data_IF_286160135164
#
_entry.id   IF_286160135164
#
_cell.length_a   1.000
_cell.length_b   1.000
_cell.length_c   1.000
_cell.angle_alpha   90.00
_cell.angle_beta   90.00
_cell.angle_gamma   90.00
#
_symmetry.space_group_name_H-M   'P 1'
#
loop_
_entity.id
_entity.type
_entity.pdbx_description
1 polymer ?
#
# COMPACT_ATOMS: atom_id res chain seq x y z
N UNK A 1 1.57 -8.07 51.06
CA UNK A 1 2.02 -7.01 50.71
C UNK A 1 2.98 -7.38 49.71
N UNK A 2 2.44 -6.68 48.60
CA UNK A 2 2.90 -6.97 47.03
C UNK A 2 3.65 -5.87 47.03
N UNK A 3 4.99 -6.34 45.19
CA UNK A 3 5.50 -5.13 45.35
C UNK A 3 7.03 -5.00 45.49
N UNK A 4 7.77 -6.26 45.08
CA UNK A 4 9.52 -5.95 45.03
C UNK A 4 10.20 -7.32 43.89
N UNK A 5 9.04 -8.19 42.97
CA UNK A 5 9.84 -8.73 41.96
C UNK A 5 10.29 -7.89 40.91
N UNK A 6 9.79 -6.99 41.19
CA UNK A 6 11.05 -5.97 40.04
C UNK A 6 12.31 -6.27 40.05
N UNK A 7 12.83 -7.17 39.87
CA UNK A 7 14.18 -7.40 39.04
C UNK A 7 14.17 -6.98 37.72
N UNK A 8 14.24 -5.36 37.20
CA UNK A 8 13.97 -4.51 36.72
C UNK A 8 14.22 -5.59 35.09
N UNK A 9 13.42 -5.93 34.25
CA UNK A 9 13.58 -5.95 32.90
C UNK A 9 14.71 -5.32 31.81
N UNK A 10 14.79 -3.67 32.20
CA UNK A 10 15.72 -2.62 32.17
C UNK A 10 16.94 -3.02 32.91
N UNK A 11 17.31 -3.70 33.84
CA UNK A 11 18.44 -3.86 34.40
C UNK A 11 19.41 -4.89 33.69
N UNK A 12 18.39 -6.01 33.41
CA UNK A 12 18.84 -7.31 32.16
C UNK A 12 18.92 -6.77 31.20
N UNK A 13 18.57 -5.91 30.19
CA UNK A 13 18.95 -5.48 28.84
C UNK A 13 19.81 -4.83 28.84
N UNK A 14 20.00 -3.19 30.04
CA UNK A 14 21.52 -2.73 30.36
C UNK A 14 22.19 -3.70 30.14
N UNK A 15 22.29 -4.85 30.89
CA UNK A 15 23.32 -5.45 31.30
C UNK A 15 23.82 -6.35 30.07
N UNK A 16 22.77 -6.88 29.18
CA UNK A 16 23.06 -7.22 27.89
C UNK A 16 23.76 -6.61 26.81
N UNK A 17 22.64 -5.20 26.98
CA UNK A 17 23.59 -4.37 26.16
C UNK A 17 25.27 -4.04 26.33
N UNK A 18 25.75 -3.73 27.73
CA UNK A 18 26.67 -3.35 28.13
C UNK A 18 27.86 -4.38 27.54
N UNK A 19 27.40 -5.91 28.04
CA UNK A 19 28.09 -6.68 27.64
C UNK A 19 28.40 -7.22 25.83
N UNK A 20 26.91 -6.86 25.22
CA UNK A 20 27.48 -6.69 23.71
C UNK A 20 28.24 -5.35 23.22
N UNK A 21 28.15 -4.47 23.54
CA UNK A 21 29.16 -3.37 23.18
C UNK A 21 30.44 -3.85 23.30
N UNK A 22 31.03 -4.20 24.73
CA UNK A 22 32.02 -4.93 24.82
C UNK A 22 32.25 -5.77 23.76
N UNK A 23 31.52 -6.81 23.82
CA UNK A 23 31.77 -8.09 22.45
C UNK A 23 31.77 -7.34 21.11
N UNK A 24 30.91 -6.12 20.85
CA UNK A 24 31.38 -5.85 20.00
C UNK A 24 32.65 -4.88 19.27
N UNK A 25 32.84 -4.15 20.48
CA UNK A 25 34.30 -3.27 20.71
C UNK A 25 35.47 -4.68 20.32
N UNK A 26 35.23 -5.56 20.90
CA UNK A 26 36.43 -6.48 20.57
C UNK A 26 36.45 -7.50 19.59
N UNK A 27 35.34 -7.61 18.93
CA UNK A 27 35.09 -8.19 17.70
C UNK A 27 35.38 -6.76 16.36
N UNK A 28 34.97 -5.67 16.80
CA UNK A 28 35.61 -4.62 15.52
C UNK A 28 37.38 -4.44 15.36
N UNK A 29 37.51 -4.72 16.90
CA UNK A 29 39.61 -4.57 17.64
C UNK A 29 40.11 -5.45 16.93
N UNK A 30 39.29 -6.82 16.73
CA UNK A 30 39.83 -8.22 15.80
C UNK A 30 39.57 -8.31 14.77
N UNK A 31 38.43 -7.34 14.49
CA UNK A 31 38.41 -7.92 13.06
C UNK A 31 39.30 -6.29 11.84
N UNK A 32 39.65 -5.35 12.66
CA UNK A 32 40.55 -4.41 11.99
C UNK A 32 41.89 -4.71 12.33
N UNK A 33 42.17 -5.58 13.01
CA UNK A 33 43.81 -6.06 12.93
C UNK A 33 43.73 -7.75 11.72
N UNK A 34 42.68 -8.44 11.29
CA UNK A 34 42.56 -9.50 10.43
C UNK A 34 42.65 -8.91 9.01
N UNK A 35 43.64 -8.99 8.23
CA UNK A 35 43.59 -8.56 6.94
C UNK A 35 43.13 -9.85 5.90
N UNK A 36 42.74 -10.94 6.36
CA UNK A 36 41.87 -12.18 5.77
C UNK A 36 40.13 -11.94 6.18
N UNK A 37 40.07 -10.73 6.57
CA UNK A 37 38.46 -10.33 6.97
C UNK A 37 38.09 -9.85 5.79
N UNK A 38 38.65 -9.49 4.68
CA UNK A 38 37.98 -8.88 3.06
C UNK A 38 37.98 -10.03 2.55
N UNK A 39 38.74 -11.36 3.00
CA UNK A 39 38.37 -12.29 1.56
C UNK A 39 37.31 -13.38 2.35
N UNK A 40 37.53 -13.08 3.04
CA UNK A 40 36.10 -13.97 3.61
C UNK A 40 34.55 -13.99 3.82
N UNK A 41 34.43 -12.29 4.24
CA UNK A 41 33.45 -11.42 4.31
C UNK A 41 32.59 -11.49 3.31
N UNK A 42 33.00 -11.50 2.07
CA UNK A 42 31.92 -11.89 0.83
C UNK A 42 31.00 -13.32 0.88
N UNK A 43 31.55 -14.00 1.07
CA UNK A 43 30.70 -15.43 1.59
C UNK A 43 30.00 -15.47 3.23
N UNK A 44 31.05 -14.94 3.86
CA UNK A 44 30.11 -14.86 5.29
C UNK A 44 28.96 -13.99 5.30
N UNK A 45 29.18 -12.81 4.57
CA UNK A 45 28.05 -12.29 4.01
C UNK A 45 26.86 -12.33 3.82
N UNK A 46 27.03 -13.25 2.26
CA UNK A 46 25.66 -14.24 2.04
C UNK A 46 25.09 -15.23 2.97
N UNK A 47 26.45 -15.97 3.50
CA UNK A 47 25.62 -16.85 4.44
C UNK A 47 24.84 -16.00 6.02
N UNK A 48 25.39 -14.61 6.52
CA UNK A 48 24.60 -14.43 7.58
C UNK A 48 23.05 -13.48 6.69
N UNK A 49 22.91 -13.10 5.51
CA UNK A 49 21.85 -12.68 4.66
C UNK A 49 20.74 -13.62 4.83
N UNK A 50 21.52 -15.32 4.31
CA UNK A 50 20.42 -16.64 4.44
C UNK A 50 20.35 -16.53 5.94
N UNK A 51 20.99 -16.50 7.04
CA UNK A 51 20.69 -16.42 8.37
C UNK A 51 19.67 -15.66 8.82
N UNK A 52 19.66 -14.70 8.18
CA UNK A 52 18.58 -13.38 8.39
C UNK A 52 17.34 -13.52 8.31
N UNK A 53 17.42 -14.24 6.59
CA UNK A 53 16.08 -14.52 5.82
C UNK A 53 15.17 -15.84 6.96
N UNK A 54 16.01 -16.71 7.36
CA UNK A 54 15.99 -18.11 8.25
C UNK A 54 15.20 -17.51 9.46
N UNK A 55 15.62 -16.18 10.30
CA UNK A 55 15.10 -15.64 11.18
C UNK A 55 14.12 -14.98 10.79
N UNK A 56 13.72 -14.11 9.90
CA UNK A 56 12.60 -13.77 9.75
C UNK A 56 11.45 -14.26 9.02
N UNK A 57 11.38 -15.45 8.98
CA UNK A 57 10.79 -16.68 8.49
C UNK A 57 10.41 -17.24 9.99
N UNK A 58 10.88 -17.62 10.99
CA UNK A 58 11.02 -18.34 12.42
C UNK A 58 10.20 -17.18 12.91
N UNK A 59 10.82 -15.84 12.67
CA UNK A 59 9.58 -14.64 13.53
C UNK A 59 8.39 -14.08 12.86
N UNK A 60 8.22 -14.75 11.90
CA UNK A 60 6.84 -14.55 10.91
C UNK A 60 5.73 -15.35 11.42
N UNK A 61 6.65 -16.88 11.79
CA UNK A 61 5.74 -18.03 12.64
C UNK A 61 5.47 -17.89 13.43
N UNK A 62 6.37 -16.98 14.48
CA UNK A 62 6.15 -17.36 15.92
C UNK A 62 5.26 -15.39 16.26
N UNK A 63 5.15 -14.91 15.06
CA UNK A 63 3.28 -13.82 15.25
C UNK A 63 2.91 -14.25 14.59
N UNK A 64 2.70 -14.58 13.47
CA UNK A 64 1.52 -15.66 12.96
C UNK A 64 0.84 -16.95 14.30
N UNK A 65 1.39 -17.41 15.41
CA UNK A 65 0.95 -18.09 15.71
C UNK A 65 0.62 -17.39 17.47
N UNK A 66 1.41 -16.43 17.42
CA UNK A 66 0.86 -15.02 18.19
C UNK A 66 -0.49 -14.49 17.65
N UNK A 67 -1.19 -14.41 16.15
CA UNK A 67 -2.26 -13.70 15.97
C UNK A 67 -2.05 -12.57 15.70
N UNK A 68 -0.55 -12.04 15.45
CA UNK A 68 0.04 -10.87 15.71
C UNK A 68 0.17 -10.63 14.34
N UNK A 69 -0.28 -9.59 13.08
CA UNK A 69 -0.11 -9.63 12.02
C UNK A 69 1.48 -8.95 11.73
N UNK A 70 2.32 -9.86 10.67
CA UNK A 70 3.89 -10.19 10.35
C UNK A 70 3.66 -8.32 9.44
N UNK A 71 4.84 -7.49 9.84
CA UNK A 71 5.39 -6.41 8.43
C UNK A 71 4.96 -7.02 7.09
N UNK A 72 5.38 -8.03 7.01
CA UNK A 72 5.05 -8.14 5.21
C UNK A 72 3.22 -8.67 4.72
N UNK A 73 2.72 -9.10 5.69
CA UNK A 73 1.62 -8.86 5.46
C UNK A 73 0.26 -8.29 5.07
N UNK A 74 0.90 -6.93 6.42
CA UNK A 74 0.43 -5.74 5.93
C UNK A 74 0.63 -4.96 5.16
N UNK A 75 1.87 -4.70 4.10
CA UNK A 75 2.31 -4.48 3.16
C UNK A 75 1.79 -5.64 1.97
N UNK A 76 1.32 -6.84 1.96
CA UNK A 76 0.56 -7.68 1.12
C UNK A 76 -0.72 -7.16 0.86
N UNK A 77 -1.51 -6.84 1.92
CA UNK A 77 -2.60 -6.01 2.13
C UNK A 77 -2.65 -4.57 1.64
N UNK A 78 -1.84 -3.58 1.72
CA UNK A 78 -1.23 -2.45 1.02
C UNK A 78 -1.27 -2.39 -0.44
N UNK A 79 -0.84 -3.29 -1.48
CA UNK A 79 -0.61 -3.53 -2.34
C UNK A 79 -1.64 -3.89 -2.97
N UNK A 80 -2.65 -4.93 -2.39
CA UNK A 80 -4.10 -5.20 -2.54
C UNK A 80 -5.12 -4.02 -2.65
N UNK A 81 -5.17 -3.08 -1.64
CA UNK A 81 -5.56 -2.63 -1.32
C UNK A 81 -5.29 -0.85 -2.31
N UNK A 82 -3.92 -0.82 -2.71
CA UNK A 82 -3.82 0.24 -3.73
C UNK A 82 -4.43 -0.47 -5.39
N UNK A 83 -4.27 -1.71 -5.87
CA UNK A 83 -4.84 -2.44 -6.67
C UNK A 83 -6.30 -2.43 -6.73
N UNK A 84 -7.25 -2.31 -5.84
CA UNK A 84 -8.60 -2.42 -5.76
C UNK A 84 -8.79 -0.36 -5.83
N UNK A 85 -8.52 0.22 -5.12
CA UNK A 85 -8.35 1.49 -5.41
C UNK A 85 -8.13 2.19 -6.93
N UNK A 86 -7.45 1.71 -7.61
CA UNK A 86 -6.73 2.14 -8.98
C UNK A 86 -8.01 1.41 -9.73
N UNK A 87 -8.62 0.08 -9.58
CA UNK A 87 -9.82 -0.32 -10.13
C UNK A 87 -11.30 0.39 -9.98
N UNK A 88 -11.45 0.65 -8.55
CA UNK A 88 -12.49 1.87 -8.58
C UNK A 88 -12.34 3.26 -9.25
N UNK A 89 -11.24 3.46 -9.26
CA UNK A 89 -10.80 5.12 -10.03
C UNK A 89 -11.41 4.75 -11.09
N UNK A 90 -10.95 3.31 -11.93
CA UNK A 90 -10.94 2.97 -13.43
C UNK A 90 -12.81 3.09 -13.70
N UNK A 91 -13.34 2.28 -12.40
CA UNK A 91 -14.95 1.98 -12.72
C UNK A 91 -15.38 3.55 -12.80
N UNK A 92 -15.21 4.10 -12.23
CA UNK A 92 -15.70 5.59 -11.80
C UNK A 92 -15.23 6.44 -12.99
N UNK A 93 -14.39 6.31 -13.58
CA UNK A 93 -14.06 6.75 -14.76
C UNK A 93 -15.17 6.24 -16.09
N UNK A 94 -15.09 4.91 -16.05
CA UNK A 94 -16.05 4.70 -17.13
C UNK A 94 -18.11 5.02 -16.87
N UNK A 95 -18.01 4.74 -15.94
CA UNK A 95 -19.43 5.45 -15.01
C UNK A 95 -19.86 6.65 -15.74
N UNK A 96 -18.24 7.58 -15.30
CA UNK A 96 -18.83 9.06 -15.57
C UNK A 96 -19.06 9.15 -17.64
N UNK A 97 -18.19 8.60 -18.26
CA UNK A 97 -17.94 8.56 -19.64
C UNK A 97 -19.78 7.98 -20.37
N UNK A 98 -20.26 6.61 -19.68
CA UNK A 98 -21.16 5.93 -19.83
C UNK A 98 -22.54 7.65 -19.73
N UNK A 99 -22.73 8.05 -18.80
CA UNK A 99 -23.29 8.75 -18.02
C UNK A 99 -23.20 10.30 -18.95
N UNK A 100 -22.03 10.56 -19.79
CA UNK A 100 -22.09 11.28 -20.86
C UNK A 100 -22.90 11.29 -21.53
N UNK A 101 -22.30 9.72 -22.56
CA UNK A 101 -23.21 9.42 -23.76
C UNK A 101 -24.71 9.48 -23.68
N UNK A 102 -24.78 8.90 -22.33
CA UNK A 102 -26.30 8.64 -21.90
C UNK A 102 -27.34 9.98 -22.41
N UNK A 103 -26.87 11.15 -21.47
CA UNK A 103 -26.92 12.80 -21.53
C UNK A 103 -27.23 12.83 -23.06
N UNK A 104 -25.99 13.11 -23.83
CA UNK A 104 -25.35 13.09 -24.98
C UNK A 104 -26.89 12.65 -26.01
N UNK A 105 -27.50 10.91 -25.87
CA UNK A 105 -28.28 10.76 -26.40
C UNK A 105 -29.64 11.08 -26.40
N UNK A 106 -29.74 11.45 -24.82
CA UNK A 106 -31.32 11.69 -24.78
C UNK A 106 -31.26 13.45 -25.05
N UNK A 107 -30.63 14.15 -25.19
CA UNK A 107 -30.01 15.64 -26.02
C UNK A 107 -30.51 15.74 -27.46
N UNK A 108 -29.84 14.52 -27.98
CA UNK A 108 -29.98 14.18 -29.56
C UNK A 108 -31.53 13.72 -29.54
N UNK A 109 -31.87 12.51 -28.88
CA UNK A 109 -33.67 12.16 -28.91
C UNK A 109 -34.28 13.41 -28.83
N UNK A 110 -34.09 13.83 -27.75
CA UNK A 110 -35.30 15.51 -28.08
C UNK A 110 -34.93 15.85 -29.00
N UNK A 111 -33.48 16.49 -29.44
CA UNK A 111 -33.88 17.54 -30.45
C UNK A 111 -34.25 17.05 -31.89
N UNK A 112 -34.39 15.79 -31.96
CA UNK A 112 -35.03 14.92 -33.52
C UNK A 112 -36.82 15.33 -32.83
N UNK A 113 -36.96 14.86 -31.61
CA UNK A 113 -38.01 14.84 -31.75
C UNK A 113 -38.60 16.17 -32.09
N UNK A 114 -38.31 17.32 -31.49
CA UNK A 114 -38.65 18.78 -31.75
C UNK A 114 -38.49 19.43 -32.94
N UNK A 115 -38.05 18.53 -33.80
CA UNK A 115 -38.29 18.83 -35.07
C UNK A 115 -39.11 17.90 -36.15
N UNK A 116 -39.60 16.81 -35.37
CA UNK A 116 -40.68 16.51 -36.08
C UNK A 116 -42.05 17.09 -35.69
N UNK A 117 -42.27 17.71 -34.52
CA UNK A 117 -43.12 18.24 -34.38
C UNK A 117 -43.74 18.98 -35.28
N UNK A 118 -45.05 18.80 -36.31
CA UNK A 118 -45.04 20.02 -37.15
C UNK A 118 -45.84 21.50 -37.15
N UNK A 119 -44.91 22.27 -36.88
CA UNK A 119 -45.14 23.76 -36.92
C UNK A 119 -46.47 24.37 -37.18
N UNK A 120 -47.87 24.61 -36.19
CA UNK A 120 -49.04 24.92 -36.39
C UNK A 120 -48.92 25.78 -38.01
N UNK A 121 -49.69 25.50 -38.87
CA UNK A 121 -49.74 26.46 -40.18
C UNK A 121 -50.16 27.63 -39.49
N UNK A 122 -49.30 29.14 -39.94
CA UNK A 122 -49.70 30.71 -40.26
C UNK A 122 -51.06 30.98 -41.13
N UNK A 123 -52.12 30.86 -40.18
CA UNK A 123 -53.43 31.17 -40.95
C UNK A 123 -53.51 32.88 -40.21
N UNK A 124 -52.26 33.63 -40.95
CA UNK A 124 -52.98 35.30 -41.45
C UNK A 124 -52.90 35.45 -42.36
N UNK A 125 -53.88 35.09 -43.06
CA UNK A 125 -54.18 35.81 -44.33
C UNK A 125 -54.06 37.80 -44.34
N UNK A 126 -53.32 38.24 -45.42
CA UNK A 126 -53.27 39.34 -45.34
C UNK A 126 -54.65 40.32 -45.68
N UNK A 127 -55.31 41.69 -45.11
CA UNK A 127 -56.45 41.53 -45.35
C UNK A 127 -56.83 42.20 -47.24
N UNK A 128 -57.54 41.90 -47.69
CA UNK A 128 -58.16 42.25 -49.12
C UNK A 128 -58.20 43.82 -49.44
N UNK A 129 -57.74 43.94 -49.87
CA UNK A 129 -57.80 45.79 -50.14
C UNK A 129 -58.91 45.87 -51.02
N UNK A 130 -59.71 46.77 -50.30
CA UNK A 130 -60.80 47.18 -51.29
C UNK A 130 -60.89 48.88 -51.75
#
# INVERSE_FOLDING_TARGET
MSSNEKIEPMQMWREWFVKSEKAWSQALTDMMGDERFSQGMGKYMQEALHSHRMFSEAMSQYLANLNLPSRSDVLDLGDRLGQIEDTLAALQVELRDQRKLFVNAKFDADAVSANTDPRPARTKQPPSKA
#
